data_IF_137939558750
#
_entry.id   IF_137939558750
#
_cell.length_a   1.000
_cell.length_b   1.000
_cell.length_c   1.000
_cell.angle_alpha   90.00
_cell.angle_beta   90.00
_cell.angle_gamma   90.00
#
_symmetry.space_group_name_H-M   'P 1'
#
loop_
_entity.id
_entity.type
_entity.pdbx_description
1 polymer ?
#
# COMPACT_ATOMS: atom_id res chain seq x y z
N UNK A 1 32.24 -9.83 -27.20
CA UNK A 1 31.47 -9.56 -27.27
C UNK A 1 30.98 -9.25 -26.11
N UNK A 2 30.52 -7.86 -25.84
CA UNK A 2 30.38 -7.38 -24.30
C UNK A 2 28.94 -8.45 -23.91
N UNK A 3 29.18 -9.30 -22.83
CA UNK A 3 27.67 -9.59 -22.11
C UNK A 3 27.22 -8.66 -21.72
N UNK A 4 26.05 -8.15 -22.43
CA UNK A 4 25.45 -7.64 -21.88
C UNK A 4 24.52 -7.78 -20.21
N UNK A 5 24.66 -6.87 -19.56
CA UNK A 5 24.00 -7.24 -18.10
C UNK A 5 22.52 -8.22 -18.39
N UNK A 6 22.77 -9.20 -18.27
CA UNK A 6 20.99 -10.26 -18.33
C UNK A 6 20.25 -9.44 -17.17
N UNK A 7 19.17 -9.25 -17.73
CA UNK A 7 18.11 -8.82 -16.99
C UNK A 7 17.31 -10.37 -16.60
N UNK A 8 16.85 -10.32 -15.59
CA UNK A 8 15.85 -11.21 -15.41
C UNK A 8 14.56 -10.80 -15.44
N UNK A 9 13.56 -12.10 -16.28
CA UNK A 9 12.05 -11.63 -16.22
C UNK A 9 11.65 -11.97 -14.84
N UNK A 10 10.16 -11.21 -14.91
CA UNK A 10 9.35 -11.33 -14.01
C UNK A 10 8.47 -13.02 -13.31
N UNK A 11 8.71 -12.92 -12.18
CA UNK A 11 8.12 -14.77 -12.04
C UNK A 11 6.66 -14.84 -12.16
N UNK A 12 5.83 -13.54 -12.48
CA UNK A 12 4.05 -13.93 -13.02
C UNK A 12 4.11 -13.66 -14.29
N UNK A 13 5.20 -13.08 -15.35
CA UNK A 13 4.72 -12.66 -16.55
C UNK A 13 6.03 -12.58 -17.13
N UNK A 14 5.93 -12.51 -18.90
CA UNK A 14 6.79 -12.22 -19.26
C UNK A 14 7.54 -10.48 -19.41
N UNK A 15 7.07 -9.80 -18.89
CA UNK A 15 7.67 -8.18 -18.79
C UNK A 15 9.24 -8.59 -17.77
N UNK A 16 9.99 -7.80 -18.34
CA UNK A 16 11.52 -7.38 -17.23
C UNK A 16 11.30 -7.28 -16.28
N UNK A 17 12.06 -7.75 -15.16
CA UNK A 17 11.80 -7.27 -13.44
C UNK A 17 12.48 -5.78 -13.36
N UNK A 18 12.34 -5.50 -12.44
CA UNK A 18 12.54 -4.39 -12.49
C UNK A 18 13.25 -4.44 -10.55
N UNK A 19 13.13 -5.45 -10.14
CA UNK A 19 13.35 -5.88 -8.56
C UNK A 19 13.72 -7.65 -8.40
N UNK A 20 14.33 -7.97 -7.72
CA UNK A 20 14.68 -9.18 -7.04
C UNK A 20 14.49 -9.24 -5.15
N UNK A 21 13.51 -9.51 -4.97
CA UNK A 21 12.76 -9.95 -3.74
C UNK A 21 13.69 -10.79 -2.83
N UNK A 22 14.85 -10.85 -2.27
CA UNK A 22 15.70 -11.88 -1.73
C UNK A 22 14.67 -12.54 -0.76
N UNK A 23 13.87 -11.65 0.50
CA UNK A 23 13.33 -12.53 1.30
C UNK A 23 12.61 -14.12 0.61
N UNK A 24 11.62 -14.20 -0.55
CA UNK A 24 10.87 -14.88 -1.37
C UNK A 24 11.75 -15.32 -2.78
N UNK A 25 13.01 -14.89 -3.32
CA UNK A 25 13.49 -15.29 -4.26
C UNK A 25 12.94 -15.18 -5.49
N UNK A 26 11.90 -14.15 -5.51
CA UNK A 26 10.85 -13.57 -6.84
C UNK A 26 11.33 -12.60 -7.37
N UNK A 27 11.27 -12.70 -8.79
CA UNK A 27 11.74 -11.15 -9.43
C UNK A 27 10.47 -10.55 -10.23
N UNK A 28 10.30 -9.54 -9.95
CA UNK A 28 9.29 -8.62 -9.85
C UNK A 28 9.02 -7.26 -11.46
N UNK A 29 8.36 -7.40 -12.44
CA UNK A 29 8.09 -6.23 -12.70
C UNK A 29 7.56 -5.02 -12.24
N UNK A 30 7.41 -3.82 -12.79
CA UNK A 30 6.67 -2.74 -11.70
C UNK A 30 5.49 -3.22 -11.00
N UNK A 31 4.18 -3.44 -12.34
CA UNK A 31 2.96 -3.93 -12.07
C UNK A 31 3.01 -4.91 -11.02
N UNK A 32 3.29 -5.86 -11.10
CA UNK A 32 3.72 -7.58 -10.12
C UNK A 32 4.04 -7.06 -8.56
N UNK A 33 5.41 -5.90 -8.76
CA UNK A 33 5.35 -5.47 -7.43
C UNK A 33 4.14 -4.40 -7.08
N UNK A 34 4.17 -3.54 -7.46
CA UNK A 34 2.94 -2.96 -7.12
C UNK A 34 1.84 -3.73 -6.29
N UNK A 35 1.43 -4.56 -7.24
CA UNK A 35 -0.05 -5.68 -6.82
C UNK A 35 0.72 -6.32 -5.28
N UNK A 36 1.82 -6.85 -5.65
CA UNK A 36 2.39 -7.81 -4.47
C UNK A 36 2.81 -6.77 -2.83
N UNK A 37 2.78 -5.52 -3.12
CA UNK A 37 2.68 -4.71 -2.20
C UNK A 37 1.52 -4.43 -1.73
N UNK A 38 0.53 -3.58 -2.43
CA UNK A 38 -0.91 -3.50 -2.28
C UNK A 38 -1.66 -4.98 -1.12
N UNK A 39 -0.96 -6.28 -1.73
CA UNK A 39 -1.68 -7.49 -1.06
C UNK A 39 -1.38 -7.47 0.19
N UNK A 40 0.34 -7.40 0.51
CA UNK A 40 0.71 -7.26 1.58
C UNK A 40 0.05 -6.45 2.69
N UNK A 41 -0.09 -5.21 2.41
CA UNK A 41 -0.16 -3.68 2.95
C UNK A 41 -1.84 -4.12 3.48
N UNK A 42 -2.81 -4.85 2.44
CA UNK A 42 -4.49 -5.09 2.86
C UNK A 42 -4.19 -5.60 3.28
N UNK A 43 -3.13 -7.39 3.71
CA UNK A 43 -3.07 -8.18 4.69
C UNK A 43 -2.90 -7.74 5.87
N UNK A 44 -2.00 -7.15 6.44
CA UNK A 44 -1.41 -6.40 7.57
C UNK A 44 -2.91 -5.06 8.02
N UNK A 45 -3.54 -4.71 6.65
CA UNK A 45 -4.75 -4.10 7.78
C UNK A 45 -5.39 -4.56 7.74
N UNK A 46 -6.51 -5.43 7.77
CA UNK A 46 -6.89 -6.82 7.74
C UNK A 46 -6.88 -7.14 9.01
N UNK A 47 -5.99 -7.44 9.61
CA UNK A 47 -5.11 -7.92 10.78
C UNK A 47 -5.06 -7.00 12.17
N UNK A 48 -4.63 -5.93 11.82
CA UNK A 48 -4.46 -4.45 12.75
C UNK A 48 -5.50 -3.88 12.97
N UNK A 49 -6.45 -3.61 12.11
CA UNK A 49 -7.73 -2.45 11.63
C UNK A 49 -8.86 -3.16 11.32
N UNK A 50 -9.35 -3.64 12.66
CA UNK A 50 -10.41 -4.33 12.70
C UNK A 50 -11.54 -3.79 12.62
N UNK A 51 -12.36 -3.35 11.18
CA UNK A 51 -13.79 -2.84 10.99
C UNK A 51 -14.76 -3.52 10.94
N UNK A 52 -15.94 -3.42 11.34
CA UNK A 52 -17.29 -4.01 11.34
C UNK A 52 -17.66 -3.81 9.35
N UNK A 53 -18.99 -4.43 9.24
CA UNK A 53 -19.04 -4.59 8.12
C UNK A 53 -20.19 -2.89 7.99
N UNK A 54 -20.37 -2.15 8.65
CA UNK A 54 -20.85 -1.00 9.22
C UNK A 54 -20.14 -0.32 9.44
N UNK A 55 -18.81 0.81 9.59
CA UNK A 55 -18.60 1.10 10.58
C UNK A 55 -18.80 2.32 10.97
N UNK A 56 -20.09 3.12 10.89
CA UNK A 56 -20.62 4.21 11.26
C UNK A 56 -20.95 3.94 12.68
N UNK A 57 -20.54 5.43 13.19
CA UNK A 57 -21.09 5.70 14.43
C UNK A 57 -22.75 5.58 15.11
N UNK A 58 -23.06 5.34 15.89
CA UNK A 58 -24.90 5.53 16.64
C UNK A 58 -25.18 6.50 15.73
N UNK A 59 -24.19 8.16 15.79
CA UNK A 59 -25.18 9.14 15.32
C UNK A 59 -25.24 8.85 13.79
N UNK A 60 -24.78 8.10 13.04
CA UNK A 60 -24.56 8.11 11.66
C UNK A 60 -23.31 8.32 10.86
N UNK A 61 -22.46 8.80 11.37
CA UNK A 61 -21.15 9.69 10.87
C UNK A 61 -19.99 8.43 11.12
N UNK A 62 -18.77 8.79 10.14
CA UNK A 62 -18.35 7.69 9.40
C UNK A 62 -17.18 7.17 10.86
N UNK A 63 -16.52 5.86 10.35
CA UNK A 63 -15.32 5.60 11.75
C UNK A 63 -14.36 6.51 10.34
N UNK A 64 -13.70 7.54 11.46
CA UNK A 64 -12.12 8.33 10.98
C UNK A 64 -11.38 7.67 11.12
N UNK A 65 -10.22 7.96 10.37
CA UNK A 65 -8.69 7.45 10.40
C UNK A 65 -8.22 8.65 10.04
N UNK A 66 -6.91 8.85 11.28
CA UNK A 66 -6.21 9.56 10.91
C UNK A 66 -5.03 8.87 10.81
N UNK A 67 -3.94 9.49 9.77
CA UNK A 67 -2.69 9.40 8.91
C UNK A 67 -1.71 10.19 9.34
N UNK A 68 -1.14 10.41 9.87
CA UNK A 68 0.03 10.85 10.53
C UNK A 68 0.76 11.62 9.55
N UNK A 69 1.09 12.27 8.77
CA UNK A 69 2.06 12.64 7.68
C UNK A 69 2.75 13.59 7.84
N UNK A 70 4.14 12.79 7.52
CA UNK A 70 5.67 13.81 8.16
C UNK A 70 6.25 14.48 7.11
N UNK A 71 5.76 14.50 5.34
CA UNK A 71 6.08 14.58 4.49
C UNK A 71 7.00 13.61 3.53
N UNK A 72 7.51 12.95 4.23
CA UNK A 72 8.63 11.79 4.12
C UNK A 72 8.00 10.44 3.09
N UNK A 73 8.58 10.12 2.37
CA UNK A 73 7.98 8.59 1.54
C UNK A 73 7.03 7.69 2.27
N UNK A 74 7.38 7.63 3.26
CA UNK A 74 6.84 6.26 4.15
C UNK A 74 5.45 6.52 4.35
N UNK A 75 4.84 7.91 4.97
CA UNK A 75 4.10 8.14 5.57
C UNK A 75 3.15 8.82 4.11
N UNK A 76 3.54 8.98 3.37
CA UNK A 76 3.45 9.09 1.80
C UNK A 76 2.58 8.09 0.81
N UNK A 77 3.23 6.88 1.10
CA UNK A 77 3.21 5.75 -0.19
C UNK A 77 2.02 5.31 1.04
N UNK A 78 2.15 5.19 2.64
CA UNK A 78 1.04 4.57 3.79
C UNK A 78 -0.86 5.65 3.13
N UNK A 79 -0.49 6.41 3.27
CA UNK A 79 -1.67 7.24 3.03
C UNK A 79 -2.26 6.77 1.36
N UNK A 80 -1.15 6.59 0.30
CA UNK A 80 -1.58 6.32 -0.67
C UNK A 80 -2.56 5.10 -0.80
N UNK A 81 -1.86 3.98 0.19
CA UNK A 81 -2.27 2.38 -0.05
C UNK A 81 -3.71 2.76 1.16
N UNK A 82 -4.03 3.38 2.15
CA UNK A 82 -4.67 3.39 2.74
C UNK A 82 -6.32 4.37 1.87
N UNK A 83 -6.00 5.31 1.19
CA UNK A 83 -6.88 5.47 0.36
C UNK A 83 -7.70 4.41 -0.96
N UNK A 84 -6.24 4.07 -1.26
CA UNK A 84 -6.74 3.06 -2.22
C UNK A 84 -7.29 1.54 -2.03
N UNK A 85 -7.00 1.32 -0.27
CA UNK A 85 -7.77 -0.21 -0.17
C UNK A 85 -9.16 0.49 0.53
N UNK A 86 -9.22 1.46 1.61
CA UNK A 86 -10.97 2.34 2.22
C UNK A 86 -11.37 3.20 1.76
N UNK A 87 -10.92 3.89 0.94
CA UNK A 87 -11.42 5.06 0.31
C UNK A 87 -12.70 4.97 -0.22
N UNK A 88 -13.23 3.63 -0.85
CA UNK A 88 -14.11 3.82 -1.51
C UNK A 88 -15.12 3.20 -0.56
N UNK A 89 -15.05 3.34 0.66
CA UNK A 89 -15.77 3.12 1.73
C UNK A 89 -16.65 4.54 2.35
N UNK A 90 -18.08 4.28 2.24
CA UNK A 90 -18.94 4.97 2.18
C UNK A 90 -18.94 5.80 3.99
N UNK A 91 -18.82 4.18 4.60
CA UNK A 91 -18.45 4.17 6.32
C UNK A 91 -17.04 4.66 7.08
N UNK A 92 -16.21 4.82 5.92
CA UNK A 92 -14.76 5.53 6.44
C UNK A 92 -14.69 7.03 5.83
N UNK A 93 -14.09 7.70 6.85
CA UNK A 93 -13.46 9.14 6.68
C UNK A 93 -11.99 8.68 6.86
N UNK A 94 -11.19 9.51 5.90
CA UNK A 94 -9.55 9.76 5.81
C UNK A 94 -9.36 10.91 6.46
N UNK A 95 -8.26 11.01 7.17
CA UNK A 95 -8.20 12.41 7.73
C UNK A 95 -6.60 12.03 7.49
N UNK A 96 -6.05 13.30 6.66
CA UNK A 96 -4.62 13.39 6.95
C UNK A 96 -3.98 14.86 7.74
N UNK A 97 -3.08 14.47 8.47
CA UNK A 97 -2.40 15.60 9.38
C UNK A 97 -1.15 15.52 9.25
N UNK A 98 -1.06 16.73 9.34
CA UNK A 98 0.89 17.12 9.58
C UNK A 98 1.46 18.06 10.71
N UNK A 99 2.63 17.45 11.93
CA UNK A 99 2.30 18.50 12.49
C UNK A 99 4.00 19.25 12.12
N UNK A 100 3.37 20.20 12.49
CA UNK A 100 4.58 21.28 12.16
C UNK A 100 5.39 21.96 13.46
N UNK A 101 6.73 21.92 13.43
CA UNK A 101 7.19 21.97 14.41
C UNK A 101 7.93 23.30 14.69
N UNK A 102 7.80 23.90 13.66
CA UNK A 102 8.58 25.32 13.64
C UNK A 102 9.49 25.96 12.67
#
# INVERSE_FOLDING_TARGET
MAEGLAIEKCSRCNSTSVIHQAYSGQHFCSKHLSASIRKRTSRELRQQLILPKDARHEDGSPYRILVAISGGKDSAVLLTMMVDILGCRRDVEMIAGCIDEG
#
